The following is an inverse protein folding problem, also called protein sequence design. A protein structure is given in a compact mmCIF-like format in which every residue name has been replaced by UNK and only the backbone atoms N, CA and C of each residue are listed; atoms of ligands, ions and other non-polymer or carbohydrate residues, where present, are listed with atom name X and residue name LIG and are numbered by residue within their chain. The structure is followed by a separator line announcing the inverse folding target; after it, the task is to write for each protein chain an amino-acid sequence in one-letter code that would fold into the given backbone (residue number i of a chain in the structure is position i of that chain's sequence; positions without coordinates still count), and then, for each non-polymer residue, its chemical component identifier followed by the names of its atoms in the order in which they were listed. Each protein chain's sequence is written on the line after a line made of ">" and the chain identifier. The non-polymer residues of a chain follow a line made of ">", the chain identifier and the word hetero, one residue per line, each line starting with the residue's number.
data_IF_714257797168
#
_entry.id   IF_714257797168
#
_cell.length_a   1.000
_cell.length_b   1.000
_cell.length_c   1.000
_cell.angle_alpha   90.00
_cell.angle_beta   90.00
_cell.angle_gamma   90.00
#
_symmetry.space_group_name_H-M   'P 1'
#
loop_
_entity.id
_entity.type
_entity.pdbx_description
1 polymer ?
#
# COMPACT_ATOMS: atom_id res chain seq x y z
N UNK A 1 3.03 -11.92 3.53
CA UNK A 1 1.77 -12.35 2.96
C UNK A 1 1.34 -12.32 1.81
N UNK A 2 1.62 -11.06 0.90
CA UNK A 2 1.56 -11.31 -0.89
C UNK A 2 1.70 -12.02 -1.54
N UNK A 3 2.53 -12.87 -1.65
CA UNK A 3 2.74 -14.33 -1.81
C UNK A 3 1.73 -15.53 -1.80
N UNK A 4 1.27 -15.62 -0.49
CA UNK A 4 0.30 -16.41 0.09
C UNK A 4 -1.22 -15.52 -1.11
N UNK A 5 -1.34 -14.25 -0.92
CA UNK A 5 -2.67 -13.89 -1.67
C UNK A 5 -2.81 -14.12 -3.33
N UNK A 6 -1.09 -13.88 -3.95
CA UNK A 6 -0.63 -14.17 -5.08
C UNK A 6 -1.21 -16.21 -5.33
N UNK A 7 -0.78 -16.32 -4.31
CA UNK A 7 -1.34 -17.73 -4.92
C UNK A 7 -2.52 -18.56 -4.40
N UNK A 8 -3.20 -17.99 -4.01
CA UNK A 8 -4.19 -18.98 -2.75
C UNK A 8 -5.88 -17.48 -3.30
N UNK A 9 -5.48 -16.39 -3.21
CA UNK A 9 -6.50 -15.59 -3.50
C UNK A 9 -6.73 -14.49 -4.08
N UNK A 10 -5.96 -14.43 -5.81
CA UNK A 10 -5.34 -13.48 -6.84
C UNK A 10 -6.85 -12.44 -6.95
N UNK A 11 -8.11 -13.07 -6.93
CA UNK A 11 -9.28 -12.26 -6.99
C UNK A 11 -10.08 -11.65 -5.83
N UNK A 12 -9.45 -11.50 -4.84
CA UNK A 12 -10.00 -11.11 -3.29
C UNK A 12 -9.58 -9.51 -3.58
N UNK A 13 -11.17 -9.60 -3.15
CA UNK A 13 -11.31 -7.31 -2.85
C UNK A 13 -11.35 -6.96 -1.44
N UNK A 14 -10.39 -6.00 -1.18
CA UNK A 14 -10.73 -5.54 0.04
C UNK A 14 -10.64 -4.20 0.09
N UNK A 15 -11.05 -4.24 2.02
CA UNK A 15 -10.68 -2.16 1.99
C UNK A 15 -9.98 -2.08 3.27
N UNK A 16 -8.93 -1.12 3.36
CA UNK A 16 -8.54 -0.76 4.54
C UNK A 16 -8.80 0.57 4.68
N UNK A 17 -8.60 1.42 6.39
CA UNK A 17 -9.35 2.61 6.52
C UNK A 17 -8.00 2.40 7.84
N UNK A 18 -7.65 4.04 7.67
CA UNK A 18 -6.74 4.32 8.43
C UNK A 18 -7.49 5.33 10.10
N UNK A 19 -7.16 4.69 11.30
CA UNK A 19 -7.55 5.40 12.02
C UNK A 19 -6.21 5.82 13.10
N UNK A 20 -6.25 7.33 12.91
CA UNK A 20 -5.51 7.82 14.52
C UNK A 20 -6.08 7.66 15.79
N UNK A 21 -5.63 6.60 16.47
CA UNK A 21 -6.51 6.92 18.19
C UNK A 21 -5.76 7.44 18.83
N UNK A 22 -4.86 8.31 18.78
CA UNK A 22 -4.08 8.84 19.69
C UNK A 22 -4.79 10.54 19.63
N UNK A 23 -5.69 10.79 21.01
CA UNK A 23 -6.91 12.02 20.66
C UNK A 23 -5.70 13.37 20.22
N UNK A 24 -6.57 14.59 19.93
CA UNK A 24 -5.50 15.99 19.89
C UNK A 24 -4.85 15.55 18.56
N UNK A 25 -4.20 15.00 17.69
CA UNK A 25 -3.36 14.90 16.76
C UNK A 25 -4.16 15.51 15.78
N UNK A 26 -3.82 16.76 15.20
CA UNK A 26 -3.82 17.48 14.16
C UNK A 26 -2.81 16.64 12.99
N UNK A 27 -3.73 16.02 12.31
CA UNK A 27 -3.31 15.53 10.88
C UNK A 27 -3.63 15.49 9.89
N UNK A 28 -4.31 16.73 9.58
CA UNK A 28 -5.37 17.41 8.60
C UNK A 28 -4.21 18.42 8.00
N UNK A 29 -3.45 18.93 9.01
CA UNK A 29 -2.46 20.53 9.10
C UNK A 29 -1.42 19.42 8.22
N UNK A 30 -1.09 18.16 7.69
CA UNK A 30 -0.47 17.47 6.96
C UNK A 30 -0.90 16.83 5.78
N UNK A 31 -2.10 16.99 5.42
CA UNK A 31 -2.71 16.15 4.25
C UNK A 31 -1.68 16.46 3.24
N UNK A 32 -1.74 17.55 2.50
CA UNK A 32 -0.57 17.79 1.33
C UNK A 32 0.51 17.38 1.49
N UNK A 33 1.30 17.33 2.64
CA UNK A 33 2.45 16.13 2.71
C UNK A 33 2.25 14.68 2.99
N UNK A 34 1.62 14.08 3.04
CA UNK A 34 0.69 12.65 3.49
C UNK A 34 0.14 12.29 1.33
N UNK A 35 -0.03 13.40 1.00
CA UNK A 35 -0.63 13.17 -0.57
C UNK A 35 1.15 13.14 -1.01
N UNK A 36 1.75 13.98 -1.05
CA UNK A 36 2.89 14.36 -1.85
C UNK A 36 3.99 12.56 -1.82
N UNK A 37 3.67 12.30 -0.40
CA UNK A 37 4.94 10.83 0.31
C UNK A 37 3.62 9.48 -0.09
N UNK A 38 2.31 9.66 -0.43
CA UNK A 38 1.75 8.28 -1.40
C UNK A 38 1.82 8.44 -2.69
N UNK A 39 2.03 9.73 -3.48
CA UNK A 39 2.39 9.97 -4.91
C UNK A 39 3.85 9.42 -4.93
N UNK A 40 5.05 9.43 -4.17
CA UNK A 40 5.99 9.29 -4.00
C UNK A 40 6.48 7.49 -3.74
N UNK A 41 5.68 7.14 -2.92
CA UNK A 41 5.72 5.56 -2.91
C UNK A 41 5.11 4.72 -3.69
N UNK A 42 4.38 5.59 -4.74
CA UNK A 42 3.36 4.93 -5.93
C UNK A 42 4.72 5.01 -7.14
N UNK A 43 5.67 5.78 -6.86
CA UNK A 43 6.97 5.51 -8.14
C UNK A 43 8.01 4.56 -7.61
N UNK A 44 7.76 4.24 -6.44
CA UNK A 44 8.68 3.02 -6.45
C UNK A 44 8.62 1.41 -7.22
N UNK A 45 9.63 1.37 -7.13
CA UNK A 45 9.76 0.17 -8.03
C UNK A 45 10.59 -1.11 -7.68
N UNK A 46 10.93 -2.17 -7.46
CA UNK A 46 12.17 -3.06 -7.34
C UNK A 46 13.22 -2.70 -8.24
N UNK A 47 14.33 -2.42 -8.06
CA UNK A 47 15.51 -3.51 -8.64
C UNK A 47 15.74 -4.31 -8.78
N UNK A 48 16.92 -4.70 -9.83
CA UNK A 48 17.16 -6.18 -10.06
C UNK A 48 17.64 -6.76 -8.63
N UNK A 49 18.93 -5.89 -8.35
CA UNK A 49 19.67 -6.33 -7.33
C UNK A 49 18.50 -6.98 -5.70
N UNK A 50 17.51 -5.99 -5.78
CA UNK A 50 16.82 -6.45 -4.52
C UNK A 50 15.90 -7.72 -5.03
N UNK A 51 15.51 -7.86 -6.08
CA UNK A 51 15.01 -9.29 -7.26
C UNK A 51 15.70 -9.93 -6.89
N UNK A 52 16.86 -10.08 -6.85
CA UNK A 52 17.65 -11.02 -6.99
C UNK A 52 17.75 -11.46 -5.65
N UNK A 53 18.19 -10.71 -4.50
CA UNK A 53 17.89 -10.85 -3.38
C UNK A 53 16.77 -11.32 -2.46
N UNK A 54 15.57 -11.16 -2.99
CA UNK A 54 14.18 -11.99 -2.67
C UNK A 54 14.44 -13.27 -3.64
N UNK A 55 14.88 -13.68 -4.73
CA UNK A 55 15.16 -14.54 -5.03
C UNK A 55 16.26 -15.85 -4.59
N UNK A 56 16.67 -15.26 -3.95
CA UNK A 56 17.64 -16.30 -2.25
C UNK A 56 17.35 -16.87 -1.61
N UNK A 57 15.95 -16.18 -0.95
CA UNK A 57 15.61 -16.23 0.16
C UNK A 57 14.56 -17.70 0.30
N UNK A 58 15.11 -18.61 0.79
CA UNK A 58 14.63 -20.10 0.54
C UNK A 58 12.51 -20.58 0.44
N UNK A 59 12.13 -19.40 0.98
CA UNK A 59 10.65 -19.39 1.31
C UNK A 59 9.37 -18.20 0.37
N UNK A 60 10.39 -17.63 -0.43
CA UNK A 60 10.13 -16.67 -1.22
C UNK A 60 10.06 -17.56 -3.18
N UNK A 61 9.33 -17.88 -3.26
CA UNK A 61 8.43 -19.03 -4.51
C UNK A 61 9.71 -17.74 -5.93
N UNK A 62 9.65 -18.34 -6.83
CA UNK A 62 10.80 -17.52 -8.06
C UNK A 62 9.46 -16.75 -9.41
N UNK A 63 8.43 -17.19 -9.33
CA UNK A 63 7.12 -16.52 -10.35
C UNK A 63 6.46 -15.49 -9.12
N UNK A 64 6.71 -15.43 -7.85
CA UNK A 64 6.10 -14.15 -7.03
C UNK A 64 7.41 -13.38 -6.71
N UNK A 65 8.80 -13.74 -7.19
CA UNK A 65 9.64 -12.63 -7.18
C UNK A 65 9.78 -11.49 -8.59
N UNK A 66 9.76 -12.38 -9.85
CA UNK A 66 8.75 -12.53 -10.91
C UNK A 66 7.79 -11.09 -11.28
N UNK A 67 6.49 -11.47 -10.33
CA UNK A 67 5.70 -10.78 -10.05
C UNK A 67 6.24 -9.21 -9.32
N UNK A 68 6.91 -9.48 -8.39
CA UNK A 68 7.69 -8.33 -7.80
C UNK A 68 7.83 -7.54 -8.91
N UNK A 69 8.91 -7.93 -9.87
CA UNK A 69 9.70 -6.90 -10.62
C UNK A 69 8.52 -6.04 -11.41
N UNK A 70 7.38 -6.50 -12.04
CA UNK A 70 6.14 -5.48 -12.82
C UNK A 70 5.14 -4.95 -11.61
N UNK A 71 5.26 -5.22 -10.42
CA UNK A 71 4.68 -4.78 -9.43
C UNK A 71 4.13 -3.36 -9.09
N UNK A 72 4.22 -2.44 -8.96
CA UNK A 72 4.06 -1.13 -8.87
C UNK A 72 2.85 -0.66 -7.68
N UNK A 73 3.05 -0.05 -6.64
CA UNK A 73 1.46 0.46 -5.99
C UNK A 73 0.99 1.62 -7.10
N UNK A 74 -0.16 1.89 -6.96
CA UNK A 74 -0.92 1.93 -7.94
C UNK A 74 -2.04 3.37 -7.28
N UNK A 75 -2.22 4.62 -7.50
CA UNK A 75 -2.48 5.62 -6.77
C UNK A 75 -4.05 5.67 -6.96
N UNK A 76 -4.72 5.42 -7.76
CA UNK A 76 -5.83 5.08 -8.43
C UNK A 76 -6.86 4.15 -7.00
N UNK A 77 -6.23 2.88 -6.27
CA UNK A 77 -6.51 2.67 -5.24
C UNK A 77 -7.01 3.85 -3.78
N UNK A 78 -6.13 4.54 -3.58
CA UNK A 78 -6.03 5.07 -2.22
C UNK A 78 -7.12 6.81 -2.83
N UNK A 79 -7.85 6.95 -1.35
CA UNK A 79 -8.69 8.44 -1.37
C UNK A 79 -8.03 8.63 -0.14
N UNK A 80 -6.96 10.13 -0.19
CA UNK A 80 -7.18 10.73 0.98
C UNK A 80 -7.88 11.73 1.16
N UNK A 81 -8.39 12.06 2.67
CA UNK A 81 -9.32 13.98 2.67
C UNK A 81 -8.85 14.10 4.02
N UNK A 82 -9.46 15.35 4.63
CA UNK A 82 -9.77 16.00 5.56
C UNK A 82 -10.99 15.15 6.29
N UNK A 83 -11.00 14.67 7.45
CA UNK A 83 -12.15 14.46 7.60
C UNK A 83 -13.37 15.65 8.16
N UNK A 84 -14.75 15.39 7.44
CA UNK A 84 -15.84 16.29 7.77
C UNK A 84 -16.63 15.81 9.36
N UNK A 85 -15.99 14.73 9.69
CA UNK A 85 -16.94 14.59 11.27
C UNK A 85 -15.52 14.63 12.46
N UNK A 86 -14.80 14.84 12.53
CA UNK A 86 -13.78 15.02 13.26
C UNK A 86 -12.18 16.12 12.66
N UNK A 87 -12.74 17.27 13.46
CA UNK A 87 -11.70 18.40 13.00
C UNK A 87 -9.91 17.94 13.42
N UNK A 88 -9.40 18.35 12.57
CA UNK A 88 -7.71 17.33 12.51
C UNK A 88 -7.61 15.94 12.44
N UNK A 89 -8.69 15.35 12.03
CA UNK A 89 -8.07 13.49 11.48
C UNK A 89 -8.74 13.67 10.05
N UNK A 90 -8.23 12.77 9.70
CA UNK A 90 -8.03 12.51 8.12
C UNK A 90 -9.06 10.93 7.79
N UNK A 91 -9.20 10.82 6.79
CA UNK A 91 -10.03 9.57 5.96
C UNK A 91 -8.88 9.22 4.60
N UNK A 92 -8.22 8.14 5.40
CA UNK A 92 -7.53 8.07 4.29
C UNK A 92 -8.39 6.50 4.31
N UNK A 93 -8.97 5.94 3.02
CA UNK A 93 -9.22 4.73 2.64
C UNK A 93 -8.56 3.85 1.28
N UNK A 94 -8.33 2.77 1.12
CA UNK A 94 -7.69 1.98 0.23
C UNK A 94 -8.51 0.98 -0.56
N UNK A 95 -9.03 0.75 -1.33
CA UNK A 95 -9.78 -0.32 -1.86
C UNK A 95 -9.50 -0.43 -2.77
N UNK A 96 -9.42 -2.03 -3.31
CA UNK A 96 -8.48 -2.32 -4.57
C UNK A 96 -8.84 -4.02 -4.30
N UNK A 97 -7.79 -5.05 -5.06
CA UNK A 97 -7.25 -6.27 -5.67
C UNK A 97 -6.57 -6.04 -3.94
N UNK A 98 -6.81 -7.32 -3.46
CA UNK A 98 -5.88 -7.69 -2.21
C UNK A 98 -4.28 -7.53 -2.53
N UNK A 99 -4.41 -8.27 -3.98
CA UNK A 99 -2.99 -8.27 -4.26
C UNK A 99 -1.97 -7.07 -4.47
N UNK A 100 -2.79 -5.94 -4.61
CA UNK A 100 -2.36 -4.84 -5.57
C UNK A 100 -2.05 -3.75 -4.11
N UNK A 101 -2.87 -3.80 -2.89
CA UNK A 101 -3.20 -2.88 -2.14
C UNK A 101 -2.46 -3.38 -0.46
N UNK A 102 -1.68 -4.44 -0.47
CA UNK A 102 -1.79 -4.82 0.93
C UNK A 102 -0.02 -4.61 1.39
N UNK A 103 0.41 -3.87 0.37
CA UNK A 103 1.94 -3.18 0.90
C UNK A 103 1.54 -1.88 0.97
N UNK A 104 0.34 -1.00 0.50
CA UNK A 104 0.03 -0.09 1.38
C UNK A 104 -0.18 0.37 2.95
#
# INVERSE_FOLDING_TARGET
>A
MMQAVLHQHPGAQVQYRFKCRTPGIDLASYIDQIDEEIDHLCNLRFSDAELDYMRGLRFVKPDFADFLGLFHLDRKYIQLRASKAVPGEIELDITGPWLHTILF
#
